data_IF_372675562041
#
_entry.id   IF_372675562041
#
_cell.length_a   1.000
_cell.length_b   1.000
_cell.length_c   1.000
_cell.angle_alpha   90.00
_cell.angle_beta   90.00
_cell.angle_gamma   90.00
#
_symmetry.space_group_name_H-M   'P 1'
#
loop_
_entity.id
_entity.type
_entity.pdbx_description
1 polymer ?
#
# COMPACT_ATOMS: atom_id res chain seq x y z
N UNK A 1 -35.07 21.34 -23.32
CA UNK A 1 -35.20 22.42 -22.54
C UNK A 1 -33.35 22.59 -21.70
N UNK A 2 -32.53 23.22 -22.49
CA UNK A 2 -31.31 23.77 -22.54
C UNK A 2 -30.69 24.34 -21.40
N UNK A 3 -30.70 23.56 -20.41
CA UNK A 3 -30.40 24.24 -18.74
C UNK A 3 -28.60 25.07 -19.24
N UNK A 4 -28.75 25.97 -19.93
CA UNK A 4 -27.07 26.51 -19.97
C UNK A 4 -26.44 26.92 -18.64
N UNK A 5 -25.63 26.48 -17.99
CA UNK A 5 -25.29 26.64 -17.29
C UNK A 5 -24.55 28.17 -17.41
N UNK A 6 -25.37 28.32 -16.26
CA UNK A 6 -24.73 30.34 -16.62
C UNK A 6 -23.03 30.37 -16.57
N UNK A 7 -22.07 31.59 -16.89
CA UNK A 7 -20.73 31.86 -16.73
C UNK A 7 -20.82 32.11 -15.35
N UNK A 8 -20.03 31.62 -14.65
CA UNK A 8 -19.75 31.96 -12.92
C UNK A 8 -19.52 33.50 -13.00
N UNK A 9 -20.79 34.61 -12.07
CA UNK A 9 -20.29 35.99 -12.37
C UNK A 9 -19.18 36.08 -12.20
N UNK A 10 -18.97 37.57 -12.77
CA UNK A 10 -16.95 37.28 -13.34
C UNK A 10 -16.61 38.32 -11.91
N UNK A 11 -15.85 36.54 -11.80
CA UNK A 11 -15.32 36.72 -10.00
C UNK A 11 -14.33 37.87 -10.24
N UNK A 12 -14.62 38.76 -9.03
CA UNK A 12 -13.50 40.07 -8.23
C UNK A 12 -12.20 39.25 -9.02
N UNK A 13 -11.64 39.32 -9.93
CA UNK A 13 -9.92 39.71 -10.35
C UNK A 13 -9.69 40.06 -9.80
N UNK A 14 -8.88 39.07 -9.16
CA UNK A 14 -7.65 39.96 -8.25
C UNK A 14 -6.72 40.73 -8.95
N UNK A 15 -7.38 41.46 -8.36
CA UNK A 15 -7.22 43.18 -8.91
C UNK A 15 -5.30 43.55 -8.38
N UNK A 16 -5.08 43.06 -7.55
CA UNK A 16 -3.52 43.34 -6.77
C UNK A 16 -2.61 42.02 -8.00
N UNK A 17 -1.52 42.87 -8.25
CA UNK A 17 -0.49 42.00 -8.92
C UNK A 17 0.65 41.44 -8.30
N UNK A 18 0.93 42.14 -6.68
CA UNK A 18 1.54 41.34 -5.84
C UNK A 18 0.83 39.86 -5.42
N UNK A 19 -0.69 40.03 -5.01
CA UNK A 19 -1.08 38.54 -4.97
C UNK A 19 -0.67 37.52 -5.78
N UNK A 20 -1.47 37.93 -7.15
CA UNK A 20 -1.52 37.28 -8.04
C UNK A 20 0.06 36.75 -8.88
N UNK A 21 1.24 37.25 -8.23
CA UNK A 21 3.02 36.57 -8.50
C UNK A 21 2.91 35.68 -7.31
N UNK A 22 2.21 36.13 -5.87
CA UNK A 22 2.48 35.46 -4.84
C UNK A 22 1.72 33.89 -5.19
N UNK A 23 0.49 33.91 -6.08
CA UNK A 23 0.12 32.77 -6.36
C UNK A 23 0.96 31.55 -7.64
N UNK A 24 1.52 32.34 -8.26
CA UNK A 24 2.48 32.26 -8.95
C UNK A 24 3.56 31.44 -8.69
N UNK A 25 4.59 31.95 -8.09
CA UNK A 25 5.23 31.68 -7.36
C UNK A 25 4.85 30.78 -6.25
N UNK A 26 3.89 30.37 -5.81
CA UNK A 26 2.87 29.38 -4.93
C UNK A 26 3.44 27.83 -6.04
N UNK A 27 2.60 28.00 -6.79
CA UNK A 27 2.23 26.94 -7.66
C UNK A 27 3.71 26.23 -8.10
N UNK A 28 4.40 27.22 -8.74
CA UNK A 28 6.15 26.96 -8.75
C UNK A 28 7.18 26.37 -8.06
N UNK A 29 6.83 26.43 -6.83
CA UNK A 29 7.34 25.99 -5.67
C UNK A 29 6.72 24.30 -5.48
N UNK A 30 5.27 24.72 -5.29
CA UNK A 30 4.43 23.41 -5.22
C UNK A 30 5.08 22.07 -6.01
N UNK A 31 5.31 23.07 -7.58
CA UNK A 31 5.88 21.76 -8.65
C UNK A 31 7.09 20.98 -8.21
N UNK A 32 7.78 22.20 -7.88
CA UNK A 32 9.04 21.16 -7.43
C UNK A 32 9.04 20.17 -5.99
N UNK A 33 8.08 20.82 -5.25
CA UNK A 33 7.94 20.21 -4.11
C UNK A 33 7.60 18.19 -4.15
N UNK A 34 6.16 18.40 -5.42
CA UNK A 34 5.67 17.37 -6.32
C UNK A 34 6.77 16.83 -6.73
N UNK A 35 7.64 16.93 -7.76
CA UNK A 35 8.48 15.93 -7.87
C UNK A 35 9.55 15.60 -6.99
N UNK A 36 10.16 16.50 -5.57
CA UNK A 36 11.02 15.96 -4.95
C UNK A 36 10.17 14.85 -4.43
N UNK A 37 8.84 14.86 -4.07
CA UNK A 37 8.18 13.58 -3.63
C UNK A 37 8.10 12.53 -4.21
N UNK A 38 7.60 12.92 -5.63
CA UNK A 38 7.25 11.70 -6.66
C UNK A 38 8.82 11.16 -6.97
N UNK A 39 10.40 11.60 -7.01
CA UNK A 39 11.26 11.12 -7.01
C UNK A 39 11.57 10.18 -5.97
N UNK A 40 10.93 10.26 -4.37
CA UNK A 40 11.12 9.84 -3.43
C UNK A 40 9.99 8.30 -3.49
N UNK A 41 9.08 8.59 -3.83
CA UNK A 41 8.03 7.63 -4.48
C UNK A 41 8.63 6.56 -5.47
N UNK A 42 9.75 6.95 -6.53
CA UNK A 42 10.08 6.32 -7.79
C UNK A 42 11.40 5.49 -6.95
N UNK A 43 12.10 6.38 -5.96
CA UNK A 43 13.41 5.40 -5.43
C UNK A 43 12.81 4.10 -4.30
N UNK A 44 11.72 4.37 -4.11
CA UNK A 44 10.57 3.53 -2.99
C UNK A 44 10.35 1.97 -4.14
N UNK A 45 9.67 2.19 -5.18
CA UNK A 45 9.69 1.84 -5.88
C UNK A 45 10.98 0.98 -6.93
N UNK A 46 12.09 1.65 -7.19
CA UNK A 46 12.97 1.03 -7.63
C UNK A 46 14.07 0.84 -6.75
N UNK A 47 13.31 0.73 -5.06
CA UNK A 47 14.17 -0.25 -4.29
C UNK A 47 14.62 -1.45 -4.27
N UNK A 48 15.41 -2.02 -5.46
CA UNK A 48 16.14 -3.48 -5.65
C UNK A 48 15.85 -3.98 -4.59
N UNK A 49 15.97 -3.89 -3.47
CA UNK A 49 16.40 -4.43 -2.00
C UNK A 49 14.85 -5.68 -1.86
N UNK A 50 13.92 -5.30 -2.21
CA UNK A 50 12.70 -5.95 -2.01
C UNK A 50 12.07 -7.31 -3.35
N UNK A 51 12.52 -6.75 -4.24
CA UNK A 51 12.20 -7.39 -5.62
C UNK A 51 13.85 -8.49 -5.84
N UNK A 52 15.41 -7.96 -5.37
CA UNK A 52 15.68 -8.96 -5.27
C UNK A 52 15.83 -10.28 -4.35
N UNK A 53 15.52 -9.85 -2.97
CA UNK A 53 15.27 -10.90 -2.08
C UNK A 53 13.89 -12.18 -2.46
N UNK A 54 13.11 -11.41 -3.51
CA UNK A 54 11.93 -12.39 -3.38
C UNK A 54 12.52 -13.73 -4.29
N UNK A 55 13.56 -13.77 -5.07
CA UNK A 55 14.02 -15.18 -5.47
C UNK A 55 14.79 -16.29 -4.96
N UNK A 56 15.45 -15.37 -4.73
CA UNK A 56 16.10 -16.08 -3.19
C UNK A 56 15.03 -16.83 -2.52
N UNK A 57 13.99 -16.44 -2.10
CA UNK A 57 13.07 -17.05 -1.75
C UNK A 57 12.31 -17.92 -1.74
N UNK A 58 12.01 -18.01 -3.37
CA UNK A 58 11.27 -18.73 -4.01
C UNK A 58 11.86 -20.05 -4.51
N UNK A 59 13.51 -19.66 -4.94
CA UNK A 59 14.32 -20.77 -5.67
C UNK A 59 15.05 -22.12 -4.81
N UNK A 60 15.32 -21.62 -3.39
CA UNK A 60 15.86 -22.09 -1.95
C UNK A 60 14.96 -22.63 -0.72
N UNK A 61 14.15 -21.65 -0.59
CA UNK A 61 13.38 -21.67 0.93
C UNK A 61 12.15 -22.73 0.32
N UNK A 62 11.52 -22.48 -1.16
CA UNK A 62 10.14 -23.09 -0.92
C UNK A 62 10.71 -24.82 -1.34
N UNK A 63 11.62 -25.27 -1.99
CA UNK A 63 11.37 -26.47 -2.33
C UNK A 63 12.22 -27.21 -1.11
N UNK A 64 12.89 -27.17 -0.48
CA UNK A 64 13.40 -27.57 0.77
C UNK A 64 12.44 -27.75 2.20
N UNK A 65 11.59 -26.93 2.29
CA UNK A 65 10.80 -26.80 2.90
C UNK A 65 9.59 -27.48 2.82
N UNK A 66 9.80 -27.81 2.00
CA UNK A 66 8.19 -28.79 1.07
C UNK A 66 8.81 -30.43 1.36
N UNK A 67 10.25 -30.31 0.74
CA UNK A 67 10.79 -31.78 0.86
C UNK A 67 10.93 -32.23 2.13
N UNK A 68 11.23 -31.50 3.45
CA UNK A 68 10.71 -31.27 4.84
C UNK A 68 9.46 -31.84 5.13
N UNK A 69 8.50 -30.88 5.02
CA UNK A 69 7.33 -31.39 5.08
C UNK A 69 6.96 -32.67 4.50
N UNK A 70 6.89 -33.05 3.16
CA UNK A 70 6.42 -34.12 2.52
C UNK A 70 7.04 -35.32 3.14
N UNK A 71 8.55 -35.32 3.88
CA UNK A 71 9.02 -36.53 3.89
C UNK A 71 8.96 -36.90 5.65
N UNK A 72 8.45 -35.77 6.58
CA UNK A 72 8.04 -36.18 8.15
C UNK A 72 6.65 -36.76 7.44
N UNK A 73 6.03 -35.67 6.66
CA UNK A 73 4.33 -36.44 6.43
C UNK A 73 3.95 -37.41 6.05
N UNK A 74 4.98 -37.94 4.96
CA UNK A 74 4.41 -39.70 4.47
C UNK A 74 5.48 -40.84 5.57
N UNK A 75 5.69 -40.57 6.18
CA UNK A 75 6.69 -40.97 7.53
C UNK A 75 5.84 -41.10 9.03
N UNK A 76 4.68 -40.54 8.60
CA UNK A 76 3.75 -40.71 9.95
C UNK A 76 4.56 -39.89 11.26
N UNK A 77 5.30 -38.72 10.76
CA UNK A 77 6.13 -38.42 11.87
C UNK A 77 4.57 -37.51 12.77
N UNK A 78 5.40 -36.89 14.22
CA UNK A 78 4.13 -36.32 14.96
C UNK A 78 3.57 -34.77 14.18
N UNK A 79 1.83 -35.05 14.19
CA UNK A 79 1.60 -33.65 13.70
C UNK A 79 1.70 -32.76 13.83
N UNK A 80 2.00 -32.02 15.23
CA UNK A 80 2.26 -31.20 15.95
C UNK A 80 3.67 -30.49 15.38
N UNK A 81 4.60 -31.50 14.83
CA UNK A 81 5.73 -30.66 13.98
C UNK A 81 5.39 -30.41 12.89
N UNK A 82 4.84 -31.32 11.82
CA UNK A 82 4.40 -31.19 10.38
C UNK A 82 3.61 -29.42 10.78
N UNK A 83 2.75 -30.00 11.40
CA UNK A 83 1.65 -28.77 11.41
C UNK A 83 2.20 -27.40 11.88
N UNK A 84 3.30 -27.14 12.97
CA UNK A 84 3.34 -26.00 13.64
C UNK A 84 4.66 -25.36 12.59
N UNK A 85 5.96 -26.39 12.38
CA UNK A 85 6.83 -26.07 10.71
C UNK A 85 6.00 -25.66 9.60
N UNK A 86 5.03 -25.93 9.41
CA UNK A 86 4.32 -25.87 8.28
C UNK A 86 3.70 -24.33 8.24
N UNK A 87 2.80 -24.64 9.57
CA UNK A 87 2.33 -23.18 9.46
C UNK A 87 3.25 -21.66 10.07
N UNK A 88 4.46 -21.98 10.31
CA UNK A 88 5.79 -21.18 10.38
C UNK A 88 6.31 -21.14 9.72
N UNK A 89 6.80 -21.93 8.16
CA UNK A 89 7.19 -21.66 7.28
C UNK A 89 6.33 -20.82 6.40
N UNK A 90 5.10 -21.08 6.14
CA UNK A 90 4.13 -20.86 5.42
C UNK A 90 3.86 -18.89 5.63
N UNK A 91 3.17 -19.00 6.68
CA UNK A 91 3.44 -17.09 7.61
C UNK A 91 4.36 -16.45 7.54
N UNK A 92 5.73 -17.08 7.36
CA UNK A 92 6.79 -16.65 7.34
C UNK A 92 6.84 -16.18 6.07
N UNK A 93 6.43 -16.72 4.63
CA UNK A 93 6.61 -16.58 3.51
C UNK A 93 5.71 -15.37 2.98
N UNK A 94 4.33 -15.52 3.62
CA UNK A 94 2.92 -14.68 3.24
C UNK A 94 3.35 -13.33 3.67
N UNK A 95 3.19 -13.29 4.72
CA UNK A 95 3.85 -12.29 5.41
C UNK A 95 4.45 -10.91 5.00
N UNK A 96 5.44 -11.69 3.85
CA UNK A 96 6.05 -10.00 3.08
C UNK A 96 5.38 -10.09 1.96
N UNK A 97 4.69 -11.43 1.62
CA UNK A 97 4.12 -11.11 0.18
C UNK A 97 2.92 -9.81 0.43
N UNK A 98 2.19 -10.36 1.46
CA UNK A 98 0.97 -9.30 1.99
C UNK A 98 1.95 -7.88 2.53
N UNK A 99 3.04 -7.84 2.76
CA UNK A 99 3.33 -6.50 2.93
C UNK A 99 3.69 -5.40 1.76
N UNK A 100 4.37 -6.56 0.46
CA UNK A 100 4.22 -5.95 -0.81
C UNK A 100 3.42 -5.35 -1.34
N UNK A 101 2.45 -6.15 -1.07
CA UNK A 101 0.88 -6.43 -2.10
C UNK A 101 0.27 -5.12 -1.06
N UNK A 102 0.11 -4.88 0.09
CA UNK A 102 -0.18 -3.57 0.81
C UNK A 102 0.30 -2.49 0.27
N UNK A 103 1.74 -2.51 0.37
CA UNK A 103 3.02 -1.11 -0.56
C UNK A 103 2.25 -0.91 -1.78
N UNK A 104 2.52 -1.82 -2.77
CA UNK A 104 1.24 -1.50 -4.19
C UNK A 104 0.34 -0.34 -3.99
N UNK A 105 -1.00 -1.04 -3.18
CA UNK A 105 -1.89 -0.57 -2.99
C UNK A 105 -1.87 1.14 -2.00
N UNK A 106 -1.03 1.14 -1.50
CA UNK A 106 -0.70 2.56 -0.75
C UNK A 106 0.03 3.37 -2.18
N UNK A 107 0.73 2.69 -3.13
CA UNK A 107 1.61 3.77 -4.10
C UNK A 107 0.26 3.55 -4.76
N UNK A 108 -0.43 2.99 -5.20
CA UNK A 108 -1.82 3.28 -6.18
C UNK A 108 -2.86 4.62 -5.56
N UNK A 109 -3.01 4.49 -4.48
CA UNK A 109 -3.54 5.37 -3.48
C UNK A 109 -2.90 6.39 -3.51
N UNK A 110 -1.33 6.58 -3.23
CA UNK A 110 -0.44 7.95 -3.92
C UNK A 110 -0.49 8.50 -5.51
N UNK A 111 -0.55 7.57 -6.05
CA UNK A 111 -0.50 8.14 -7.52
C UNK A 111 -1.64 8.41 -8.18
N UNK A 112 -3.07 7.32 -7.80
CA UNK A 112 -4.45 7.72 -8.28
C UNK A 112 -5.38 8.55 -7.26
N UNK A 113 -6.09 9.14 -7.64
CA UNK A 113 -7.27 10.01 -6.76
C UNK A 113 -8.46 9.63 -7.78
N UNK A 114 -9.94 9.50 -7.20
CA UNK A 114 -11.03 9.94 -7.65
C UNK A 114 -11.13 11.12 -8.28
N UNK A 115 -12.25 11.13 -9.25
CA UNK A 115 -12.12 11.95 -10.06
C UNK A 115 -13.55 13.21 -9.73
N UNK A 116 -13.42 13.83 -8.24
CA UNK A 116 -13.47 14.58 -7.17
C UNK A 116 -13.60 16.12 -8.05
N UNK A 117 -12.78 16.50 -8.16
CA UNK A 117 -12.63 18.26 -9.13
C UNK A 117 -13.73 18.49 -10.23
N UNK A 118 -14.83 18.53 -9.65
CA UNK A 118 -15.91 19.01 -10.99
C UNK A 118 -16.30 17.98 -11.21
N UNK A 119 -16.38 16.95 -11.02
CA UNK A 119 -17.98 15.84 -11.23
C UNK A 119 -19.07 16.20 -10.46
N UNK A 120 -20.02 16.02 -11.68
CA UNK A 120 -21.73 16.59 -10.54
C UNK A 120 -21.99 15.35 -10.12
N UNK A 121 -21.92 15.56 -8.45
CA UNK A 121 -22.32 14.66 -7.61
C UNK A 121 -21.35 14.42 -6.43
N UNK A 122 -20.37 15.50 -6.31
CA UNK A 122 -20.10 16.03 -4.73
C UNK A 122 -20.81 16.71 -3.95
N UNK A 123 -21.90 17.37 -4.39
CA UNK A 123 -22.68 18.19 -3.57
C UNK A 123 -23.60 16.78 -2.79
N UNK A 124 -24.46 16.98 -1.89
CA UNK A 124 -25.41 17.11 -0.70
C UNK A 124 -26.21 16.37 -1.45
N UNK A 125 -26.84 16.81 -2.44
CA UNK A 125 -28.51 17.46 -3.07
C UNK A 125 -28.56 16.68 -3.80
N UNK A 126 -27.50 16.34 -4.58
CA UNK A 126 -28.09 15.50 -6.45
C UNK A 126 -27.54 14.13 -6.09
N UNK A 127 -28.39 13.09 -5.86
CA UNK A 127 -28.33 11.87 -6.30
C UNK A 127 -27.52 10.98 -7.51
N UNK A 128 -27.17 11.63 -7.88
CA UNK A 128 -25.95 11.41 -9.12
C UNK A 128 -25.19 10.68 -8.47
N UNK A 129 -25.29 8.93 -9.43
CA UNK A 129 -24.06 7.84 -9.25
C UNK A 129 -22.59 8.42 -8.90
N UNK A 130 -21.95 8.87 -8.06
CA UNK A 130 -20.42 8.83 -8.30
C UNK A 130 -19.88 7.64 -9.28
N UNK A 131 -19.43 8.29 -9.85
CA UNK A 131 -18.80 7.36 -11.23
C UNK A 131 -17.47 7.19 -10.82
N UNK A 132 -16.98 5.77 -10.12
CA UNK A 132 -15.52 5.73 -9.91
C UNK A 132 -14.31 6.23 -11.10
N UNK A 133 -13.83 6.97 -11.19
CA UNK A 133 -13.34 7.18 -12.19
C UNK A 133 -11.23 7.58 -11.69
N UNK A 134 -10.44 6.18 -11.84
CA UNK A 134 -9.43 6.74 -11.31
C UNK A 134 -8.27 8.20 -12.64
N UNK A 135 -7.90 8.82 -11.86
CA UNK A 135 -7.33 9.52 -12.51
C UNK A 135 -5.70 10.01 -11.87
N UNK A 136 -4.60 10.40 -12.67
CA UNK A 136 -3.50 10.65 -12.33
C UNK A 136 -3.39 11.71 -11.17
N UNK A 137 -2.21 11.74 -10.25
CA UNK A 137 -2.76 12.49 -9.08
C UNK A 137 -2.31 13.87 -9.18
N UNK A 138 -1.17 13.76 -10.72
CA UNK A 138 0.01 14.81 -11.01
C UNK A 138 -0.93 15.35 -12.43
N UNK A 139 -1.75 16.57 -12.22
CA UNK A 139 -2.37 16.80 -13.24
C UNK A 139 -2.29 17.82 -14.51
N UNK A 140 -2.42 18.36 -15.73
CA UNK A 140 -1.91 18.91 -16.10
C UNK A 140 -1.88 20.36 -15.86
N UNK A 141 -1.18 21.37 -15.64
CA UNK A 141 -1.10 23.16 -15.60
C UNK A 141 -1.11 23.75 -16.80
N UNK A 142 -2.52 24.55 -16.84
CA UNK A 142 -3.20 24.71 -17.94
C UNK A 142 -2.98 26.41 -17.44
N UNK A 143 -2.86 27.33 -18.79
CA UNK A 143 -3.44 28.93 -18.30
C UNK A 143 -4.63 28.99 -18.06
N UNK A 144 -4.98 30.08 -16.40
CA UNK A 144 -6.43 30.29 -16.17
C UNK A 144 -6.72 31.74 -16.99
N UNK A 145 -8.08 31.55 -17.10
CA UNK A 145 -8.84 32.63 -18.10
C UNK A 145 -8.53 33.67 -17.42
N UNK A 146 -8.12 33.90 -16.06
CA UNK A 146 -8.23 35.04 -15.21
C UNK A 146 -7.05 36.27 -15.53
N UNK A 147 -6.19 35.08 -16.32
CA UNK A 147 -4.79 35.62 -16.55
C UNK A 147 -4.53 35.99 -18.01
N UNK A 148 -5.48 36.08 -18.77
CA UNK A 148 -5.68 36.30 -20.13
C UNK A 148 -6.40 37.32 -20.78
N UNK A 149 -6.04 38.25 -21.38
CA UNK A 149 -5.90 39.49 -22.18
C UNK A 149 -6.70 38.78 -23.08
N UNK A 150 -7.84 39.25 -23.52
CA UNK A 150 -8.77 38.71 -25.05
C UNK A 150 -8.42 38.13 -26.11
N UNK A 151 -7.20 38.73 -26.63
CA UNK A 151 -6.03 38.47 -27.89
C UNK A 151 -5.57 37.59 -27.57
N UNK A 152 -5.08 37.40 -25.86
CA UNK A 152 -3.75 36.08 -25.63
C UNK A 152 -5.04 34.69 -25.92
N UNK A 153 -6.27 34.88 -24.91
CA UNK A 153 -7.12 33.94 -25.08
C UNK A 153 -7.48 33.75 -26.52
N UNK A 154 -7.93 34.24 -27.11
CA UNK A 154 -7.95 33.87 -28.76
C UNK A 154 -6.91 33.07 -29.67
N UNK A 155 -5.87 33.52 -29.19
CA UNK A 155 -4.89 33.13 -30.43
C UNK A 155 -4.68 31.63 -29.52
N UNK A 156 -4.91 31.63 -28.06
CA UNK A 156 -4.58 30.20 -27.38
C UNK A 156 -5.76 29.45 -27.92
N UNK A 157 -6.54 29.73 -28.21
CA UNK A 157 -8.23 29.01 -28.58
C UNK A 157 -7.99 28.54 -29.97
N UNK A 158 -7.39 29.75 -30.69
CA UNK A 158 -7.40 29.18 -32.13
C UNK A 158 -6.12 27.70 -32.14
N UNK A 159 -5.12 27.68 -31.11
CA UNK A 159 -4.05 27.12 -31.37
C UNK A 159 -4.66 25.31 -30.90
N UNK A 160 -5.10 25.47 -30.02
CA UNK A 160 -6.00 24.53 -29.19
C UNK A 160 -7.19 23.92 -30.27
N UNK A 161 -7.57 24.84 -30.82
CA UNK A 161 -8.48 23.88 -31.84
C UNK A 161 -7.50 23.78 -33.49
N UNK A 162 -6.66 24.02 -33.62
CA UNK A 162 -5.62 23.51 -34.50
C UNK A 162 -5.68 21.62 -34.74
N UNK A 163 -5.67 21.41 -35.78
CA UNK A 163 -5.84 20.23 -36.20
C UNK A 163 -5.01 19.17 -35.83
N UNK A 164 -3.78 19.92 -35.68
CA UNK A 164 -2.59 19.24 -35.13
C UNK A 164 -2.40 18.80 -33.53
N UNK A 165 -2.99 19.83 -32.61
CA UNK A 165 -3.56 19.77 -31.52
C UNK A 165 -4.68 18.60 -30.97
N UNK A 166 -5.70 18.94 -31.58
CA UNK A 166 -7.11 17.84 -31.48
C UNK A 166 -6.51 17.02 -32.06
N UNK A 167 -5.83 16.01 -33.05
CA UNK A 167 -4.96 15.04 -33.25
C UNK A 167 -4.76 14.38 -32.07
N UNK A 168 -3.69 14.84 -30.67
CA UNK A 168 -2.52 14.37 -30.04
C UNK A 168 -3.87 13.91 -28.90
N UNK A 169 -4.93 14.17 -28.92
CA UNK A 169 -5.79 14.20 -28.22
C UNK A 169 -7.44 13.26 -28.50
N UNK A 170 -7.97 13.61 -29.50
CA UNK A 170 -8.78 12.90 -30.09
C UNK A 170 -8.42 11.96 -31.36
N UNK A 171 -8.76 11.20 -32.05
CA UNK A 171 -8.23 10.41 -32.89
C UNK A 171 -8.84 10.88 -34.22
N UNK A 172 -8.21 11.27 -35.53
CA UNK A 172 -8.77 11.80 -36.53
C UNK A 172 -9.39 10.87 -37.68
N UNK A 173 -9.06 9.67 -37.46
CA UNK A 173 -9.73 8.92 -38.05
C UNK A 173 -11.76 8.64 -37.65
N UNK A 174 -12.22 8.28 -38.48
CA UNK A 174 -13.89 8.08 -37.57
C UNK A 174 -13.67 6.20 -37.25
N UNK A 175 -12.82 5.87 -38.13
CA UNK A 175 -12.67 4.14 -37.87
C UNK A 175 -11.47 4.44 -36.68
N UNK A 176 -11.93 3.99 -35.38
CA UNK A 176 -11.18 4.87 -34.15
C UNK A 176 -11.49 3.20 -33.13
N UNK A 177 -11.91 2.16 -34.01
CA UNK A 177 -11.88 0.82 -33.02
C UNK A 177 -13.10 0.96 -32.27
N UNK A 178 -13.79 1.81 -32.29
CA UNK A 178 -15.14 2.71 -31.42
C UNK A 178 -15.04 3.63 -29.99
N UNK A 179 -13.66 3.67 -30.33
CA UNK A 179 -13.10 4.90 -29.54
C UNK A 179 -14.75 6.33 -28.95
N UNK A 180 -14.61 6.42 -29.92
CA UNK A 180 -15.49 8.20 -29.37
C UNK A 180 -16.79 7.46 -29.08
N UNK A 181 -17.49 6.44 -29.01
CA UNK A 181 -18.70 5.64 -28.28
C UNK A 181 -17.86 5.52 -27.19
N UNK A 182 -16.76 4.55 -26.66
CA UNK A 182 -16.58 4.76 -25.47
C UNK A 182 -16.58 5.71 -24.75
N UNK A 183 -16.10 6.94 -25.17
CA UNK A 183 -15.11 8.04 -24.37
C UNK A 183 -16.85 9.01 -24.50
N UNK A 184 -17.49 9.03 -25.21
CA UNK A 184 -18.86 9.53 -25.10
C UNK A 184 -19.80 8.90 -23.84
N UNK A 185 -19.90 8.03 -23.90
CA UNK A 185 -20.78 7.04 -22.91
C UNK A 185 -19.66 7.49 -21.49
N UNK A 186 -18.63 7.27 -21.40
CA UNK A 186 -18.05 7.65 -20.19
C UNK A 186 -18.37 9.18 -19.81
N UNK A 187 -17.84 10.11 -20.32
CA UNK A 187 -18.32 11.74 -20.14
C UNK A 187 -19.66 11.79 -19.85
N UNK A 188 -20.75 11.03 -20.26
CA UNK A 188 -22.11 11.10 -19.84
C UNK A 188 -22.36 10.42 -18.80
N UNK A 189 -21.62 8.86 -18.16
CA UNK A 189 -20.98 8.85 -17.21
C UNK A 189 -20.93 9.74 -16.10
N UNK A 190 -20.05 10.18 -15.90
CA UNK A 190 -19.27 11.14 -14.91
C UNK A 190 -19.75 12.55 -15.24
N UNK A 191 -20.01 12.83 -16.26
CA UNK A 191 -20.50 14.60 -15.76
C UNK A 191 -21.53 15.17 -16.59
N UNK A 192 -22.50 14.28 -17.60
CA UNK A 192 -23.76 14.05 -18.16
C UNK A 192 -23.56 15.02 -19.27
N UNK A 193 -22.86 15.15 -19.72
CA UNK A 193 -21.98 15.58 -21.14
C UNK A 193 -22.64 14.57 -22.32
N UNK A 194 -23.54 15.77 -23.15
CA UNK A 194 -23.90 15.12 -24.19
C UNK A 194 -23.00 15.65 -25.57
N UNK A 195 -22.52 14.78 -26.29
CA UNK A 195 -21.56 14.92 -27.07
C UNK A 195 -22.20 14.78 -28.66
N UNK A 196 -21.85 15.10 -29.36
CA UNK A 196 -22.43 15.27 -31.22
C UNK A 196 -21.83 14.17 -31.54
N UNK A 197 -22.38 13.49 -32.08
CA UNK A 197 -21.93 12.53 -33.13
C UNK A 197 -20.97 12.74 -34.13
N UNK A 198 -20.25 11.77 -34.67
CA UNK A 198 -19.06 12.31 -35.63
C UNK A 198 -17.82 13.18 -35.17
N UNK A 199 -17.64 13.97 -36.49
CA UNK A 199 -16.28 15.17 -35.99
C UNK A 199 -17.23 15.94 -35.27
N UNK A 200 -18.42 16.15 -35.70
CA UNK A 200 -19.04 17.95 -35.38
C UNK A 200 -18.83 17.49 -33.11
N UNK A 201 -18.57 16.41 -32.79
CA UNK A 201 -18.72 16.38 -31.45
C UNK A 201 -17.20 16.66 -31.19
N UNK A 202 -15.78 16.84 -31.88
CA UNK A 202 -14.29 16.53 -31.29
C UNK A 202 -14.10 17.68 -30.78
N UNK A 203 -14.73 18.44 -30.58
CA UNK A 203 -14.53 20.11 -29.60
C UNK A 203 -14.74 20.09 -28.61
N UNK A 204 -16.18 18.96 -28.24
CA UNK A 204 -16.14 18.89 -26.31
C UNK A 204 -15.54 17.79 -25.92
N UNK A 205 -14.96 16.32 -26.94
CA UNK A 205 -14.48 15.68 -26.67
C UNK A 205 -12.99 15.30 -25.93
N UNK A 206 -12.14 17.22 -27.03
CA UNK A 206 -11.15 17.60 -26.81
C UNK A 206 -11.11 18.42 -25.59
N UNK A 207 -12.19 18.99 -25.27
CA UNK A 207 -12.51 19.67 -24.08
C UNK A 207 -12.89 18.54 -22.35
N UNK A 208 -13.34 17.70 -22.77
CA UNK A 208 -13.11 16.40 -22.14
C UNK A 208 -12.22 15.78 -21.73
N UNK A 209 -11.29 15.27 -22.51
CA UNK A 209 -10.18 15.01 -22.39
C UNK A 209 -8.99 16.02 -21.39
N UNK A 210 -8.91 16.87 -21.89
CA UNK A 210 -8.61 18.02 -20.93
C UNK A 210 -9.04 18.03 -19.37
N UNK A 211 -10.39 17.59 -19.25
CA UNK A 211 -11.02 18.08 -17.95
C UNK A 211 -10.58 16.45 -17.07
N UNK A 212 -10.22 15.37 -18.00
CA UNK A 212 -9.91 13.85 -17.92
C UNK A 212 -8.70 14.00 -17.16
N UNK A 213 -7.68 15.10 -17.42
CA UNK A 213 -6.28 15.43 -17.53
C UNK A 213 -6.57 16.41 -16.13
N UNK A 214 -7.80 16.95 -15.86
CA UNK A 214 -7.99 18.06 -15.12
C UNK A 214 -7.85 18.90 -15.00
N UNK A 215 -7.50 19.96 -16.57
CA UNK A 215 -7.21 20.79 -16.94
C UNK A 215 -8.58 21.16 -17.15
N UNK A 216 -8.98 22.21 -16.47
CA UNK A 216 -10.56 22.99 -16.52
C UNK A 216 -10.47 24.37 -16.96
N UNK A 217 -10.93 24.78 -18.01
CA UNK A 217 -11.16 26.02 -18.59
C UNK A 217 -11.87 27.07 -18.07
N UNK A 218 -12.60 26.15 -17.18
CA UNK A 218 -13.74 27.10 -16.06
C UNK A 218 -13.29 27.77 -14.55
N UNK A 219 -11.63 27.27 -14.51
CA UNK A 219 -11.52 27.89 -13.01
C UNK A 219 -9.91 28.99 -13.26
N UNK A 220 -10.06 29.83 -11.90
CA UNK A 220 -9.34 30.79 -11.94
C UNK A 220 -8.22 30.44 -10.97
N UNK A 221 -6.96 31.28 -10.99
CA UNK A 221 -5.76 30.96 -10.51
C UNK A 221 -6.07 30.94 -9.05
N UNK A 222 -6.93 31.45 -7.57
CA UNK A 222 -7.09 31.29 -7.25
C UNK A 222 -7.82 29.68 -7.02
N UNK A 223 -8.32 29.24 -7.93
CA UNK A 223 -9.29 27.38 -7.33
C UNK A 223 -7.65 26.87 -8.20
N UNK A 224 -6.99 27.12 -8.66
CA UNK A 224 -6.02 26.34 -9.03
C UNK A 224 -5.06 26.07 -7.85
N UNK A 225 -4.72 27.54 -6.70
CA UNK A 225 -3.91 27.49 -6.07
C UNK A 225 -4.72 26.42 -4.74
N UNK A 226 -5.96 26.92 -4.80
CA UNK A 226 -6.41 26.14 -3.41
C UNK A 226 -6.57 24.78 -3.69
N UNK A 227 -5.96 24.44 -4.45
CA UNK A 227 -6.09 22.50 -5.17
C UNK A 227 -5.05 21.86 -4.97
N UNK A 228 -4.05 22.97 -5.88
CA UNK A 228 -2.63 22.52 -5.62
C UNK A 228 -2.22 22.31 -4.21
N UNK A 229 -2.80 23.34 -3.09
CA UNK A 229 -2.63 23.20 -1.65
C UNK A 229 -3.23 21.70 -1.44
N UNK A 230 -4.97 21.49 -1.70
CA UNK A 230 -5.15 20.50 -0.90
C UNK A 230 -4.16 19.17 -1.47
N UNK A 231 -3.86 19.01 -2.60
CA UNK A 231 -3.20 17.84 -3.86
C UNK A 231 -2.09 17.62 -2.89
N UNK A 232 -1.26 19.40 -2.87
CA UNK A 232 0.54 19.25 -2.10
C UNK A 232 0.13 18.08 -0.39
N UNK A 233 -1.20 18.60 0.31
CA UNK A 233 -1.41 17.79 1.83
C UNK A 233 -1.06 16.75 1.50
N UNK A 234 -2.54 16.12 0.59
CA UNK A 234 -2.80 14.87 -0.12
C UNK A 234 -1.61 14.16 -0.01
N UNK A 235 -0.88 14.68 -0.94
CA UNK A 235 0.25 13.47 -1.18
C UNK A 235 1.49 13.67 0.38
N UNK A 236 2.00 14.78 1.30
CA UNK A 236 2.51 14.65 2.37
C UNK A 236 1.89 13.66 3.21
N UNK A 237 0.61 13.75 3.03
CA UNK A 237 -0.14 12.78 4.30
C UNK A 237 0.36 11.17 3.70
N UNK A 238 -0.14 11.18 2.20
CA UNK A 238 0.12 9.46 1.71
C UNK A 238 1.18 9.14 1.83
N UNK A 239 2.23 9.84 1.14
CA UNK A 239 3.88 9.65 1.27
C UNK A 239 4.14 9.05 2.40
N UNK A 240 4.03 9.41 3.83
CA UNK A 240 4.27 9.05 4.77
C UNK A 240 3.75 7.53 4.88
N UNK A 241 2.52 7.32 5.15
CA UNK A 241 2.17 5.87 4.85
C UNK A 241 3.21 5.23 4.10
N UNK A 242 3.30 5.32 2.86
CA UNK A 242 3.83 4.95 1.89
C UNK A 242 5.40 4.08 2.23
N UNK A 243 6.34 5.33 2.83
CA UNK A 243 7.77 5.59 3.23
C UNK A 243 7.59 4.70 4.53
N UNK A 244 6.52 4.73 5.65
CA UNK A 244 6.42 4.43 6.52
C UNK A 244 6.74 2.44 6.07
N UNK A 245 5.11 2.24 5.82
CA UNK A 245 4.90 0.79 5.39
C UNK A 245 5.93 -0.32 4.60
N UNK A 246 6.48 0.98 3.80
CA UNK A 246 8.08 0.49 3.27
C UNK A 246 9.56 -0.41 3.73
N UNK A 247 9.44 0.77 5.31
CA UNK A 247 10.62 0.50 6.11
C UNK A 247 10.44 -0.92 6.89
N UNK A 248 8.92 -1.33 6.81
CA UNK A 248 7.77 -1.96 7.73
C UNK A 248 8.38 -3.30 7.11
N UNK A 249 8.09 -3.28 5.70
CA UNK A 249 7.90 -4.67 5.09
C UNK A 249 9.59 -4.75 4.48
N UNK A 250 10.34 -3.96 4.06
CA UNK A 250 12.14 -4.26 4.34
C UNK A 250 12.39 -4.57 5.20
N UNK A 251 12.31 -4.55 6.50
CA UNK A 251 13.22 -4.88 7.82
C UNK A 251 12.04 -6.91 8.27
N UNK A 252 11.10 -6.38 8.02
CA UNK A 252 9.90 -8.17 7.66
C UNK A 252 11.03 -8.61 6.93
N UNK A 253 10.61 -8.21 5.38
CA UNK A 253 11.77 -9.03 4.16
C UNK A 253 12.98 -9.72 4.81
N UNK A 254 13.73 -8.53 5.29
CA UNK A 254 15.53 -8.70 5.49
C UNK A 254 15.35 -9.99 6.85
N UNK A 255 14.42 -9.82 7.75
CA UNK A 255 13.95 -11.20 9.16
C UNK A 255 13.93 -12.55 8.65
N UNK A 256 12.92 -12.80 7.89
CA UNK A 256 12.30 -13.79 7.18
C UNK A 256 13.44 -14.12 6.19
N UNK A 257 14.26 -13.27 5.51
CA UNK A 257 15.48 -14.33 4.07
C UNK A 257 16.30 -14.74 5.46
N UNK A 258 16.63 -14.16 6.50
CA UNK A 258 17.91 -15.05 7.07
C UNK A 258 17.35 -16.39 7.62
N UNK A 259 16.13 -16.48 8.34
CA UNK A 259 15.43 -17.57 8.33
C UNK A 259 14.96 -18.39 7.85
N UNK A 260 14.55 -17.91 6.62
CA UNK A 260 14.53 -18.77 5.52
C UNK A 260 15.89 -19.63 5.02
N UNK A 261 16.75 -18.71 4.90
CA UNK A 261 18.07 -19.32 4.43
C UNK A 261 18.66 -20.10 5.75
N UNK A 262 18.37 -19.67 7.05
CA UNK A 262 18.79 -20.81 8.12
C UNK A 262 18.39 -21.88 7.99
N UNK A 263 16.57 -22.02 7.99
CA UNK A 263 16.14 -23.12 7.68
C UNK A 263 16.28 -23.62 6.63
N UNK A 264 16.46 -23.07 5.71
CA UNK A 264 17.10 -23.98 4.41
C UNK A 264 18.89 -24.50 4.34
N UNK A 265 19.28 -24.22 5.21
CA UNK A 265 20.68 -24.50 5.07
C UNK A 265 20.82 -25.62 6.25
N UNK A 266 20.14 -25.74 7.30
CA UNK A 266 19.40 -26.91 8.22
C UNK A 266 19.56 -28.17 7.69
N UNK A 267 18.08 -27.89 6.42
CA UNK A 267 17.65 -28.76 5.49
C UNK A 267 18.77 -29.74 4.60
N UNK A 268 19.63 -28.69 4.50
CA UNK A 268 20.25 -29.13 3.40
C UNK A 268 21.84 -30.23 3.91
N UNK A 269 22.18 -29.27 5.17
CA UNK A 269 23.07 -30.57 5.91
C UNK A 269 22.16 -31.78 6.15
N UNK A 270 21.05 -31.56 6.53
CA UNK A 270 20.09 -32.99 6.79
C UNK A 270 20.66 -34.02 5.22
N UNK A 271 20.15 -33.43 4.01
CA UNK A 271 20.52 -34.08 2.87
C UNK A 271 21.90 -34.54 2.80
N UNK A 272 22.73 -33.84 3.07
CA UNK A 272 24.02 -34.33 2.59
C UNK A 272 24.38 -35.21 3.73
N UNK A 273 23.79 -34.95 4.62
CA UNK A 273 24.28 -36.30 5.70
C UNK A 273 23.37 -37.63 5.74
N UNK A 274 22.35 -37.49 4.62
CA UNK A 274 21.54 -38.45 4.51
C UNK A 274 21.75 -39.78 3.74
N UNK A 275 22.00 -41.46 3.58
CA UNK A 275 22.76 -41.92 3.10
C UNK A 275 21.82 -42.52 2.02
N UNK A 276 20.37 -42.17 2.84
CA UNK A 276 19.20 -42.19 1.07
C UNK A 276 19.54 -41.56 -0.27
N UNK A 277 20.21 -40.24 0.14
CA UNK A 277 20.04 -39.47 -1.30
C UNK A 277 18.62 -38.42 -1.13
N UNK A 278 18.09 -38.43 0.43
CA UNK A 278 17.21 -37.43 0.40
C UNK A 278 15.93 -38.18 0.19
N UNK A 279 16.14 -39.59 0.17
CA UNK A 279 15.00 -40.01 0.34
C UNK A 279 14.08 -40.10 1.61
N UNK A 280 14.87 -39.96 2.62
CA UNK A 280 13.69 -40.00 4.53
C UNK A 280 13.15 -41.10 4.21
N UNK A 281 12.80 -42.36 4.02
CA UNK A 281 12.28 -43.70 4.59
C UNK A 281 11.64 -43.58 5.68
N UNK A 282 12.62 -43.32 7.00
CA UNK A 282 11.86 -43.63 7.95
C UNK A 282 11.41 -41.74 8.66
N UNK A 283 11.80 -41.32 7.77
CA UNK A 283 11.11 -39.85 8.13
C UNK A 283 12.21 -38.94 8.38
N UNK A 284 12.34 -37.71 8.32
CA UNK A 284 13.09 -36.22 8.29
C UNK A 284 13.92 -36.26 9.97
N UNK A 285 15.06 -36.37 10.33
CA UNK A 285 16.09 -36.49 11.20
C UNK A 285 15.23 -35.22 12.16
N UNK A 286 14.64 -36.18 13.67
CA UNK A 286 13.60 -35.06 14.59
C UNK A 286 14.87 -34.13 15.09
N UNK A 287 16.42 -34.15 15.22
CA UNK A 287 17.38 -33.18 15.37
C UNK A 287 17.23 -32.47 14.77
N UNK A 288 17.33 -32.43 13.84
CA UNK A 288 16.46 -31.25 12.08
C UNK A 288 15.52 -30.36 12.67
N UNK A 289 14.26 -31.22 12.45
CA UNK A 289 13.14 -30.20 13.15
C UNK A 289 13.41 -29.58 14.04
N UNK A 290 13.88 -30.05 15.37
CA UNK A 290 14.36 -29.21 16.35
C UNK A 290 14.70 -27.83 15.94
N UNK A 291 15.90 -27.90 15.24
CA UNK A 291 16.62 -26.61 14.91
C UNK A 291 15.39 -25.46 13.78
N UNK A 292 14.90 -26.12 12.57
CA UNK A 292 14.02 -25.47 12.05
C UNK A 292 13.28 -25.25 12.81
N UNK A 293 12.21 -25.69 13.71
CA UNK A 293 11.72 -24.94 14.80
C UNK A 293 12.41 -23.95 15.60
N UNK A 294 13.57 -24.22 15.96
CA UNK A 294 14.07 -22.90 16.97
C UNK A 294 14.22 -22.03 16.36
N UNK A 295 14.37 -21.96 14.78
CA UNK A 295 14.85 -20.84 13.91
C UNK A 295 13.23 -20.13 13.80
N UNK A 296 12.58 -20.47 13.61
CA UNK A 296 10.80 -20.05 13.42
C UNK A 296 10.38 -19.40 15.09
N UNK A 297 11.12 -19.74 16.39
CA UNK A 297 10.80 -19.29 17.24
C UNK A 297 11.80 -18.11 17.88
N UNK A 298 12.97 -18.27 16.99
CA UNK A 298 13.57 -17.13 16.98
C UNK A 298 13.23 -15.54 15.99
N UNK A 299 12.40 -16.25 14.72
CA UNK A 299 12.03 -15.60 13.72
C UNK A 299 10.32 -14.59 14.45
N UNK A 300 10.23 -15.10 15.23
CA UNK A 300 8.62 -14.00 15.46
C UNK A 300 9.05 -13.30 16.14
N UNK A 301 9.71 -13.36 17.33
CA UNK A 301 10.11 -11.65 18.00
C UNK A 301 10.85 -10.77 17.16
N UNK A 302 11.88 -11.65 16.13
CA UNK A 302 12.45 -10.61 15.06
C UNK A 302 11.73 -9.98 14.19
N UNK A 303 10.43 -10.97 13.63
CA UNK A 303 9.18 -10.23 12.56
C UNK A 303 8.31 -9.19 13.53
N UNK A 304 8.18 -9.35 15.02
CA UNK A 304 7.49 -8.32 15.56
C UNK A 304 8.59 -7.06 15.57
N UNK A 305 9.59 -7.14 16.01
CA UNK A 305 10.74 -6.13 16.02
C UNK A 305 10.72 -4.61 14.99
N UNK A 306 10.81 -6.35 13.74
CA UNK A 306 11.06 -4.71 11.99
C UNK A 306 10.05 -4.49 12.06
N UNK A 307 8.72 -4.82 12.14
CA UNK A 307 7.68 -3.89 11.85
C UNK A 307 7.01 -2.95 12.83
N UNK A 308 7.19 -3.21 14.29
CA UNK A 308 7.31 -2.04 15.30
C UNK A 308 8.21 -1.13 15.51
N UNK A 309 9.25 -1.57 15.13
CA UNK A 309 10.82 -0.33 15.28
C UNK A 309 10.80 0.58 14.64
N UNK A 310 10.23 1.18 13.30
CA UNK A 310 9.85 2.17 12.61
C UNK A 310 9.36 3.04 13.29
N UNK A 311 8.52 3.22 14.16
CA UNK A 311 7.60 4.43 15.04
C UNK A 311 8.33 4.47 15.95
N UNK A 312 8.85 3.37 16.73
CA UNK A 312 9.77 3.86 17.69
C UNK A 312 10.94 4.91 17.66
N UNK A 313 11.90 4.10 16.37
CA UNK A 313 12.93 5.18 16.00
C UNK A 313 12.48 6.38 15.62
N UNK A 314 11.44 6.62 15.05
CA UNK A 314 10.97 8.18 15.03
C UNK A 314 10.63 8.71 16.27
N UNK A 315 10.06 7.64 17.20
CA UNK A 315 9.65 8.26 18.68
C UNK A 315 11.12 8.80 19.26
N UNK A 316 12.22 8.12 19.43
CA UNK A 316 13.40 8.62 19.74
C UNK A 316 13.95 9.37 19.09
N UNK A 317 13.74 10.14 17.85
CA UNK A 317 13.99 10.96 17.34
C UNK A 317 12.78 12.55 17.37
N UNK A 318 12.32 12.10 17.98
CA UNK A 318 10.89 13.67 18.43
C UNK A 318 10.48 13.63 20.09
N UNK A 319 11.30 13.89 21.09
CA UNK A 319 11.22 13.19 21.85
C UNK A 319 10.33 14.71 22.54
N UNK A 320 8.96 14.65 23.35
CA UNK A 320 8.59 15.51 23.83
C UNK A 320 7.29 16.17 23.11
N UNK A 321 6.92 15.47 22.08
CA UNK A 321 5.77 15.49 21.26
C UNK A 321 4.55 14.58 21.47
N UNK A 322 3.92 14.31 22.25
CA UNK A 322 2.80 13.28 22.63
C UNK A 322 3.44 12.09 22.97
N UNK A 323 2.13 10.89 23.47
CA UNK A 323 2.83 8.99 23.60
C UNK A 323 2.71 8.07 22.43
N UNK A 324 3.82 7.39 22.76
CA UNK A 324 3.97 6.40 21.46
C UNK A 324 2.49 5.53 21.48
N UNK A 325 1.36 5.63 22.11
CA UNK A 325 0.38 5.16 21.66
C UNK A 325 -0.95 6.14 20.96
N UNK A 326 -0.21 7.29 21.20
CA UNK A 326 -1.09 7.91 20.01
C UNK A 326 -1.14 7.85 18.73
N UNK A 327 -0.15 6.76 18.58
CA UNK A 327 0.09 6.31 16.93
C UNK A 327 -0.72 5.39 16.68
N UNK A 328 -1.14 4.63 17.46
CA UNK A 328 -2.46 3.42 17.25
C UNK A 328 -4.05 3.94 16.99
N UNK A 329 -3.79 5.50 17.61
CA UNK A 329 -5.16 5.58 16.73
C UNK A 329 -5.62 6.06 15.43
N UNK A 330 -4.68 6.16 14.55
CA UNK A 330 -4.54 5.90 13.34
C UNK A 330 -4.57 4.66 12.82
N UNK A 331 -5.63 3.74 12.50
CA UNK A 331 -5.95 2.23 12.18
C UNK A 331 -4.49 2.42 10.33
N UNK A 332 -4.70 3.58 9.66
CA UNK A 332 -3.47 3.49 8.30
C UNK A 332 -2.38 3.06 8.67
N UNK A 333 -1.56 3.22 9.58
CA UNK A 333 -0.30 2.77 10.49
C UNK A 333 -0.10 1.87 10.95
N UNK A 334 -1.43 1.42 11.37
CA UNK A 334 -1.08 0.22 12.46
C UNK A 334 -1.04 -0.82 12.11
N UNK A 335 -2.67 -0.72 11.12
CA UNK A 335 -3.10 -2.24 10.68
C UNK A 335 -2.14 -3.39 10.68
N UNK A 336 -1.41 -3.15 9.84
CA UNK A 336 -0.38 -3.99 9.00
C UNK A 336 0.34 -4.84 10.33
N UNK A 337 0.74 -3.69 11.13
CA UNK A 337 1.95 -4.17 12.49
C UNK A 337 0.97 -5.00 13.23
N UNK A 338 -0.19 -4.94 13.53
CA UNK A 338 -1.63 -5.49 14.33
C UNK A 338 -1.58 -6.79 13.87
N UNK A 339 -1.70 -7.04 12.56
CA UNK A 339 -2.19 -8.18 11.77
C UNK A 339 -0.51 -9.09 12.05
N UNK A 340 0.56 -8.37 11.98
CA UNK A 340 1.85 -8.82 11.78
C UNK A 340 2.08 -9.53 13.03
N UNK A 341 1.84 -8.87 14.36
CA UNK A 341 2.04 -9.42 15.72
C UNK A 341 0.80 -10.56 15.86
N UNK A 342 -0.68 -10.54 15.12
CA UNK A 342 -1.27 -11.92 15.45
C UNK A 342 -0.68 -12.95 14.73
N UNK A 343 -0.09 -12.74 13.56
CA UNK A 343 0.06 -13.62 12.75
C UNK A 343 1.54 -14.35 13.62
N UNK A 344 2.81 -13.81 13.74
CA UNK A 344 3.47 -14.22 14.53
C UNK A 344 3.66 -14.39 15.57
N UNK A 345 1.94 -14.60 16.62
CA UNK A 345 2.07 -15.19 17.77
C UNK A 345 1.43 -16.67 17.47
N UNK A 346 0.61 -16.94 16.53
CA UNK A 346 0.29 -17.97 15.99
C UNK A 346 1.04 -18.96 15.50
N UNK A 347 2.05 -18.68 14.88
CA UNK A 347 3.78 -18.94 14.33
C UNK A 347 4.28 -19.47 15.43
N UNK A 348 4.47 -18.10 16.32
CA UNK A 348 5.18 -18.51 17.74
C UNK A 348 4.54 -19.77 18.62
N UNK A 349 3.56 -20.02 18.82
CA UNK A 349 2.88 -21.45 19.26
C UNK A 349 3.08 -22.30 18.50
N UNK A 350 2.86 -22.69 17.35
CA UNK A 350 2.99 -23.68 16.30
C UNK A 350 4.49 -23.95 16.04
N UNK A 351 5.76 -23.16 16.46
CA UNK A 351 6.73 -23.57 16.40
C UNK A 351 7.73 -24.06 17.85
N UNK A 352 6.76 -23.07 18.66
CA UNK A 352 7.14 -24.11 20.43
C UNK A 352 6.78 -25.47 20.58
N UNK A 353 5.63 -25.42 20.12
CA UNK A 353 4.63 -26.87 20.34
C UNK A 353 5.88 -28.13 19.34
N UNK A 354 6.36 -27.77 18.30
CA UNK A 354 6.96 -28.30 17.13
C UNK A 354 8.31 -28.57 17.79
N UNK A 355 8.69 -27.46 18.67
CA UNK A 355 10.56 -27.21 19.07
C UNK A 355 10.22 -28.33 20.31
N UNK A 356 9.21 -28.21 21.41
CA UNK A 356 8.78 -29.13 22.61
C UNK A 356 8.38 -30.63 22.07
N UNK A 357 7.96 -30.90 21.15
CA UNK A 357 7.68 -32.55 20.50
C UNK A 357 8.96 -33.03 20.02
N UNK A 358 9.56 -32.22 19.24
CA UNK A 358 10.95 -32.70 18.20
C UNK A 358 11.78 -32.72 19.09
N UNK A 359 11.89 -32.08 20.45
CA UNK A 359 13.16 -32.58 21.35
C UNK A 359 12.34 -33.33 21.88
N UNK A 360 11.17 -33.72 22.89
CA UNK A 360 11.23 -34.93 23.19
C UNK A 360 11.26 -36.01 22.66
N UNK A 361 11.29 -36.18 20.97
CA UNK A 361 11.92 -37.52 20.31
C UNK A 361 12.93 -37.90 19.97
N UNK A 362 14.19 -36.47 19.88
CA UNK A 362 15.29 -36.35 19.98
C UNK A 362 16.36 -37.02 21.14
N UNK A 363 15.93 -36.46 22.04
CA UNK A 363 16.71 -36.82 23.22
C UNK A 363 15.76 -37.31 24.54
N UNK A 364 14.95 -37.33 24.39
CA UNK A 364 13.72 -37.81 25.74
C UNK A 364 13.75 -36.61 26.41
N UNK A 365 13.59 -36.59 28.02
CA UNK A 365 13.56 -36.03 28.95
C UNK A 365 14.25 -34.30 28.82
N UNK A 366 15.61 -34.75 28.44
CA UNK A 366 16.58 -34.02 28.10
C UNK A 366 15.99 -32.68 26.58
N UNK A 367 15.88 -33.21 25.61
CA UNK A 367 15.12 -32.13 24.70
C UNK A 367 14.00 -31.99 24.94
N UNK A 368 13.13 -32.71 25.65
CA UNK A 368 12.10 -32.03 25.93
C UNK A 368 11.86 -30.79 26.91
N UNK A 369 13.45 -30.53 28.32
CA UNK A 369 13.63 -29.46 29.03
C UNK A 369 14.35 -28.43 27.83
N UNK A 370 15.43 -28.91 27.24
CA UNK A 370 15.52 -28.15 26.20
C UNK A 370 14.46 -27.33 25.22
N UNK A 371 13.61 -27.65 25.16
CA UNK A 371 12.64 -27.36 23.91
C UNK A 371 11.79 -26.39 24.89
N UNK A 372 11.32 -26.53 26.15
CA UNK A 372 11.00 -25.64 26.83
C UNK A 372 11.45 -24.80 27.22
N UNK A 373 13.23 -24.76 27.58
CA UNK A 373 14.01 -23.46 28.11
C UNK A 373 14.24 -22.52 26.62
N UNK A 374 14.04 -22.84 25.83
CA UNK A 374 14.12 -21.99 24.10
C UNK A 374 13.34 -21.95 23.81
N UNK A 375 11.77 -22.63 23.95
CA UNK A 375 10.26 -22.34 23.56
C UNK A 375 10.01 -21.09 24.87
N UNK A 376 10.34 -21.01 26.01
CA UNK A 376 10.20 -19.81 26.63
C UNK A 376 10.72 -18.61 26.74
N UNK A 377 12.08 -18.67 26.47
CA UNK A 377 12.78 -17.75 26.24
C UNK A 377 12.55 -16.96 24.35
N UNK A 378 11.90 -17.78 23.63
CA UNK A 378 11.36 -17.48 22.51
C UNK A 378 9.92 -16.66 22.60
N UNK A 379 9.00 -16.93 23.14
CA UNK A 379 8.36 -15.90 24.48
C UNK A 379 8.63 -15.00 25.22
N UNK A 380 9.67 -15.13 25.76
CA UNK A 380 10.08 -13.64 26.86
C UNK A 380 10.65 -12.50 25.53
N UNK A 381 11.44 -13.07 24.52
CA UNK A 381 11.90 -12.21 23.58
C UNK A 381 10.46 -11.73 22.64
N UNK A 382 9.63 -12.92 22.55
CA UNK A 382 8.20 -12.18 22.16
C UNK A 382 7.63 -10.52 22.47
N UNK A 383 7.39 -11.58 23.76
CA UNK A 383 7.10 -10.11 25.13
C UNK A 383 7.77 -9.19 25.16
N UNK A 384 9.01 -9.01 25.34
CA UNK A 384 9.85 -8.14 25.02
C UNK A 384 9.86 -6.87 23.92
N UNK A 385 9.81 -7.86 22.80
CA UNK A 385 9.50 -7.51 21.47
C UNK A 385 8.45 -6.62 21.40
N UNK A 386 7.27 -6.95 22.33
CA UNK A 386 5.58 -6.15 22.13
C UNK A 386 6.04 -4.97 22.97
N UNK A 387 7.05 -4.60 23.61
CA UNK A 387 7.36 -3.22 24.53
C UNK A 387 7.15 -1.93 23.49
N UNK A 388 6.17 -1.65 24.74
CA UNK A 388 5.15 -0.45 23.63
C UNK A 388 4.30 -0.77 22.58
N UNK A 389 3.95 -2.03 22.27
CA UNK A 389 2.93 -1.97 21.88
C UNK A 389 1.76 -2.12 22.46
N UNK A 390 0.44 -1.04 22.04
CA UNK A 390 -0.32 -0.99 22.74
C UNK A 390 -1.75 -0.75 22.54
N UNK A 391 -2.26 -1.71 20.76
CA UNK A 391 -2.91 -2.32 20.77
C UNK A 391 -4.28 -2.84 21.37
N UNK A 392 -5.11 -3.00 21.53
CA UNK A 392 -6.06 -3.57 21.79
C UNK A 392 -6.35 -5.04 20.95
N UNK A 393 -6.58 -6.05 21.66
CA UNK A 393 -6.89 -7.39 21.43
C UNK A 393 -7.94 -7.59 20.01
N UNK A 394 -8.94 -6.68 20.55
CA UNK A 394 -10.34 -6.21 19.34
C UNK A 394 -9.63 -5.28 17.96
N UNK A 395 -8.94 -4.73 18.54
CA UNK A 395 -8.44 -3.57 17.38
C UNK A 395 -7.20 -4.69 16.40
N UNK A 396 -6.68 -5.56 17.02
CA UNK A 396 -5.74 -6.49 16.41
C UNK A 396 -6.41 -7.78 15.80
N UNK A 397 -7.28 -7.97 16.13
CA UNK A 397 -8.57 -8.98 15.56
C UNK A 397 -9.04 -8.17 14.26
N UNK A 398 -9.53 -7.39 14.10
CA UNK A 398 -9.94 -6.39 13.01
C UNK A 398 -9.54 -5.77 12.34
N UNK A 399 -7.96 -5.63 12.74
CA UNK A 399 -6.83 -5.72 11.92
C UNK A 399 -6.58 -6.77 10.71
N UNK A 400 -6.21 -8.10 11.32
CA UNK A 400 -7.00 -9.05 10.21
C UNK A 400 -7.88 -9.57 9.32
N UNK A 401 -8.77 -8.90 10.18
CA UNK A 401 -10.48 -8.90 9.26
C UNK A 401 -10.46 -8.05 7.96
N UNK A 402 -9.63 -6.73 8.42
CA UNK A 402 -9.80 -5.47 7.34
C UNK A 402 -7.90 -5.80 6.33
N UNK A 403 -7.28 -6.30 6.28
CA UNK A 403 -6.57 -7.20 5.31
C UNK A 403 -7.31 -8.33 4.67
N UNK A 404 -7.82 -8.87 4.64
CA UNK A 404 -9.20 -9.84 3.94
C UNK A 404 -10.21 -8.79 3.12
N UNK A 405 -11.02 -7.81 4.08
CA UNK A 405 -12.04 -7.37 3.65
C UNK A 405 -11.59 -6.10 2.73
N UNK A 406 -10.48 -5.69 2.44
CA UNK A 406 -10.04 -4.30 2.44
C UNK A 406 -10.24 -3.01 2.99
N UNK A 407 -10.32 -1.76 2.85
CA UNK A 407 -9.38 -0.74 3.78
C UNK A 407 -11.05 0.20 3.89
N UNK A 408 -12.07 -0.60 4.07
CA UNK A 408 -13.37 0.09 4.68
C UNK A 408 -12.86 1.06 5.83
N UNK A 409 -13.66 2.17 5.90
CA UNK A 409 -13.49 3.53 6.35
C UNK A 409 -13.59 2.56 7.98
N UNK A 410 -13.10 3.81 8.91
CA UNK A 410 -13.36 3.30 10.42
C UNK A 410 -15.06 3.72 10.64
N UNK A 411 -15.43 2.95 11.31
CA UNK A 411 -16.75 3.34 11.57
C UNK A 411 -16.07 5.22 12.86
N UNK A 412 -17.05 5.80 12.53
CA UNK A 412 -17.26 6.87 13.83
C UNK A 412 -17.31 6.84 14.95
N UNK A 413 -16.26 7.59 15.71
CA UNK A 413 -16.45 7.40 17.26
C UNK A 413 -17.49 7.28 17.75
N UNK A 414 -17.63 6.81 18.46
CA UNK A 414 -18.94 6.66 19.92
C UNK A 414 -19.28 8.01 20.27
N UNK A 415 -17.56 8.63 20.79
CA UNK A 415 -17.49 10.45 20.88
C UNK A 415 -18.00 11.11 19.88
N UNK A 416 -17.77 10.82 19.12
CA UNK A 416 -17.93 11.87 17.73
C UNK A 416 -19.40 11.49 17.40
N UNK A 417 -20.13 10.37 17.51
CA UNK A 417 -21.41 10.38 17.73
C UNK A 417 -22.55 10.95 17.90
N UNK A 418 -21.58 10.74 20.10
CA UNK A 418 -22.35 11.92 21.01
C UNK A 418 -22.12 13.13 20.32
N UNK A 419 -21.42 13.65 20.16
CA UNK A 419 -21.13 14.79 20.31
C UNK A 419 -21.72 15.40 19.02
N UNK A 420 -22.10 14.44 17.88
CA UNK A 420 -23.03 15.28 16.70
C UNK A 420 -24.69 14.92 17.17
N UNK A 421 -25.05 14.36 17.93
CA UNK A 421 -26.75 14.29 18.90
C UNK A 421 -26.45 15.27 19.70
#
# INVERSE_FOLDING_TARGET
MVNSASPPPAGDTISDEESRAAMRGFLQRSEVRLSTIHRVGQALLGGSALVLLLPLFIRDGFPRLTTLLMSSYDAGQHWLVIAGIGVAAFVSIALPVVAIYLLVGDLLGFYFTSNTFGALGASPDTPSRTVFNPRFVISGLGFNNDELNDRTQKLLDEGRDDEWTRALLVPRSLDDAGWRDRFDTRAFEIWHTVTPEGLPGDDDRLRQQFRLAGLNRDRTLAHDVARTEALLAKHVLSIRIVVLRYTKALLLLIATTVATLAASGIVEEALHDDPSGGRFADGFPYRHLFLVALVYVAWAPAAVRSVTAPLRMIQRHTPGVGEHRDVYLDKQLTQFESATVLATFVVLVGAVAALITAGSQTAGTAGLWLGITFGGLGVGLWILALSGYTAGPRQTLTALTLLTRGREAPAASNELRRGRQ
#
